data_IF_506876430210
#
_entry.id   IF_506876430210
#
_cell.length_a   1.000
_cell.length_b   1.000
_cell.length_c   1.000
_cell.angle_alpha   90.00
_cell.angle_beta   90.00
_cell.angle_gamma   90.00
#
_symmetry.space_group_name_H-M   'P 1'
#
loop_
_entity.id
_entity.type
_entity.pdbx_description
1 polymer ?
#
# COMPACT_ATOMS: atom_id res chain seq x y z
N UNK A 1 9.71 32.52 35.35
CA UNK A 1 8.75 33.87 35.12
C UNK A 1 8.95 34.82 36.47
N UNK A 2 9.03 36.15 36.12
CA UNK A 2 9.29 36.75 37.58
C UNK A 2 8.13 37.90 37.53
N UNK A 3 7.19 36.92 38.46
CA UNK A 3 5.86 37.71 38.24
C UNK A 3 5.91 38.89 39.49
N UNK A 4 6.98 39.19 40.23
CA UNK A 4 7.30 40.50 40.67
C UNK A 4 7.29 42.00 40.32
N UNK A 5 7.26 41.99 38.78
CA UNK A 5 7.17 42.46 38.00
C UNK A 5 5.97 42.88 37.03
N UNK A 6 4.55 42.16 37.77
CA UNK A 6 3.49 42.40 37.40
C UNK A 6 2.67 42.99 38.80
N UNK A 7 1.33 43.98 38.37
CA UNK A 7 0.92 44.51 38.90
C UNK A 7 -0.64 43.51 39.57
N UNK A 8 -0.79 43.33 40.18
CA UNK A 8 -1.83 42.42 40.61
C UNK A 8 -2.61 43.20 41.13
N UNK A 9 -3.73 43.93 40.84
CA UNK A 9 -5.17 44.53 41.56
C UNK A 9 -6.03 43.48 41.91
N UNK A 10 -6.66 42.98 42.50
CA UNK A 10 -7.32 41.86 43.94
C UNK A 10 -9.08 42.44 43.33
N UNK A 11 -9.26 43.36 43.33
CA UNK A 11 -10.34 44.24 42.73
C UNK A 11 -10.81 43.59 41.42
N UNK A 12 -9.88 43.87 40.03
CA UNK A 12 -9.90 43.42 38.66
C UNK A 12 -9.79 41.86 38.83
N UNK A 13 -8.60 41.44 39.79
CA UNK A 13 -8.77 39.55 39.87
C UNK A 13 -10.13 39.00 39.96
N UNK A 14 -10.96 39.79 41.62
CA UNK A 14 -12.46 38.86 41.53
C UNK A 14 -13.48 39.26 40.90
N UNK A 15 -13.53 40.61 39.98
CA UNK A 15 -14.43 40.86 38.71
C UNK A 15 -14.27 39.71 37.81
N UNK A 16 -12.67 39.56 37.19
CA UNK A 16 -12.75 38.58 36.06
C UNK A 16 -12.84 37.38 36.35
N UNK A 17 -12.60 36.54 37.82
CA UNK A 17 -12.90 35.19 38.82
C UNK A 17 -14.34 35.29 38.39
N UNK A 18 -15.08 35.99 38.90
CA UNK A 18 -16.89 36.08 38.65
C UNK A 18 -17.53 36.14 37.47
N UNK A 19 -16.30 37.16 36.38
CA UNK A 19 -17.23 37.00 35.75
C UNK A 19 -16.96 35.30 34.38
N UNK A 20 -15.81 34.75 34.93
CA UNK A 20 -15.42 33.51 33.97
C UNK A 20 -16.74 32.29 34.94
N UNK A 21 -16.73 32.52 36.15
CA UNK A 21 -17.56 31.64 37.03
C UNK A 21 -19.11 31.72 36.32
N UNK A 22 -19.48 32.82 35.32
CA UNK A 22 -20.87 32.32 34.39
C UNK A 22 -20.88 31.68 33.22
N UNK A 23 -19.32 31.18 33.49
CA UNK A 23 -19.04 30.36 31.91
C UNK A 23 -18.17 28.93 32.59
N UNK A 24 -17.91 28.82 33.60
CA UNK A 24 -16.59 28.26 34.16
C UNK A 24 -17.51 27.60 35.40
N UNK A 25 -17.29 26.25 35.90
CA UNK A 25 -17.71 25.63 37.39
C UNK A 25 -16.61 26.39 38.25
N UNK A 26 -16.97 27.41 39.55
CA UNK A 26 -15.98 27.61 40.26
C UNK A 26 -14.59 27.00 40.87
N UNK A 27 -14.80 25.64 41.00
CA UNK A 27 -14.31 24.40 41.54
C UNK A 27 -13.09 24.05 40.16
N UNK A 28 -13.25 24.29 38.84
CA UNK A 28 -12.31 24.11 37.95
C UNK A 28 -11.62 25.31 37.60
N UNK A 29 -11.96 26.42 38.01
CA UNK A 29 -11.69 27.61 38.56
C UNK A 29 -10.43 27.72 39.23
N UNK A 30 -10.60 27.27 40.42
CA UNK A 30 -10.11 26.99 41.38
C UNK A 30 -8.61 25.93 40.89
N UNK A 31 -8.91 25.22 40.68
CA UNK A 31 -8.15 23.89 40.29
C UNK A 31 -7.04 24.38 39.24
N UNK A 32 -7.58 25.37 37.77
CA UNK A 32 -6.62 25.53 37.25
C UNK A 32 -5.79 27.24 37.72
N UNK A 33 -6.26 27.80 38.79
CA UNK A 33 -5.50 28.89 39.24
C UNK A 33 -4.34 27.99 40.83
N UNK A 34 -4.94 26.93 40.97
CA UNK A 34 -3.99 25.85 42.01
C UNK A 34 -2.94 25.16 41.40
N UNK A 35 -3.63 24.95 40.05
CA UNK A 35 -2.14 24.43 39.21
C UNK A 35 -0.87 25.13 38.45
N UNK A 36 -1.45 26.85 38.19
CA UNK A 36 -1.04 27.88 37.73
C UNK A 36 0.38 28.28 38.89
N UNK A 37 -0.43 28.60 39.98
CA UNK A 37 0.51 29.02 41.17
C UNK A 37 1.63 28.10 41.62
N UNK A 38 0.90 26.74 41.46
CA UNK A 38 2.63 25.74 41.61
C UNK A 38 3.37 25.93 40.38
N UNK A 39 3.03 25.70 39.53
CA UNK A 39 3.81 25.88 38.05
C UNK A 39 4.88 27.41 38.21
N UNK A 40 4.01 28.39 39.08
CA UNK A 40 4.99 29.76 39.44
C UNK A 40 6.07 29.49 40.53
N UNK A 41 6.43 28.37 41.21
CA UNK A 41 6.54 27.66 42.34
C UNK A 41 6.52 28.39 43.20
N UNK A 42 5.24 28.34 43.79
CA UNK A 42 4.21 28.92 45.16
C UNK A 42 4.47 27.95 45.62
N UNK A 43 4.96 27.24 46.95
CA UNK A 43 4.53 26.46 48.14
C UNK A 43 3.35 26.07 48.01
N UNK A 44 3.09 24.85 48.27
CA UNK A 44 1.59 23.83 48.37
C UNK A 44 0.56 24.52 49.59
N UNK A 45 1.37 24.95 50.86
CA UNK A 45 0.45 25.44 51.85
C UNK A 45 0.31 27.11 51.48
N UNK A 46 0.99 27.65 51.12
CA UNK A 46 0.88 29.16 50.80
C UNK A 46 -0.28 29.07 49.98
N UNK A 47 -0.52 28.25 48.74
CA UNK A 47 -1.51 27.87 47.52
C UNK A 47 -3.25 27.54 48.34
N UNK A 48 -2.90 26.50 49.83
CA UNK A 48 -4.02 26.10 50.37
C UNK A 48 -4.77 27.57 50.72
N UNK A 49 -3.81 28.04 51.92
CA UNK A 49 -4.38 29.36 52.18
C UNK A 49 -5.21 30.25 51.47
N UNK A 50 -3.96 30.73 50.14
CA UNK A 50 -4.95 32.01 49.47
C UNK A 50 -5.96 31.20 48.71
N UNK A 51 -6.60 30.05 48.26
CA UNK A 51 -7.40 29.59 47.36
C UNK A 51 -8.39 28.76 48.70
N UNK A 52 -7.90 28.76 49.84
CA UNK A 52 -9.04 28.52 50.96
C UNK A 52 -9.51 27.17 50.54
N UNK A 53 -8.41 26.12 50.05
CA UNK A 53 -8.88 24.82 49.59
C UNK A 53 -7.58 23.39 50.46
N UNK A 54 -8.28 22.56 50.94
CA UNK A 54 -7.16 21.45 52.02
C UNK A 54 -5.91 21.23 50.99
N UNK A 55 -4.91 21.52 51.69
CA UNK A 55 -3.26 20.80 50.85
C UNK A 55 -3.52 19.38 50.90
N UNK A 56 -4.26 18.71 51.24
CA UNK A 56 -4.32 17.24 50.41
C UNK A 56 -5.28 17.45 48.93
N UNK A 57 -5.96 18.43 48.67
CA UNK A 57 -6.77 18.49 47.61
C UNK A 57 -5.45 18.95 46.39
N UNK A 58 -4.92 20.25 46.92
CA UNK A 58 -4.01 20.51 46.17
C UNK A 58 -2.86 19.52 45.60
N UNK A 59 -2.28 18.05 46.44
CA UNK A 59 -1.74 17.44 46.41
C UNK A 59 -2.28 16.79 45.42
N UNK A 60 -3.70 15.98 45.89
CA UNK A 60 -4.21 15.57 44.25
C UNK A 60 -4.69 16.09 43.26
N UNK A 61 -4.82 17.37 43.08
CA UNK A 61 -4.95 17.94 41.97
C UNK A 61 -3.31 18.36 40.92
N UNK A 62 -2.16 18.29 41.70
CA UNK A 62 -1.34 18.80 41.38
C UNK A 62 -0.63 17.17 40.82
N UNK A 63 -0.69 15.82 41.19
CA UNK A 63 -0.41 14.71 41.17
C UNK A 63 -1.45 14.05 40.14
N UNK A 64 -2.87 14.71 39.94
CA UNK A 64 -3.71 13.88 38.88
C UNK A 64 -3.26 15.31 37.48
N UNK A 65 -3.03 16.26 37.62
CA UNK A 65 -2.83 17.00 36.29
C UNK A 65 -1.49 16.56 35.97
N UNK A 66 -0.45 16.30 36.41
CA UNK A 66 0.72 15.94 36.08
C UNK A 66 0.86 14.57 35.37
N UNK A 67 -0.09 13.42 36.19
CA UNK A 67 0.08 11.99 35.47
C UNK A 67 -0.97 12.48 34.04
N UNK A 68 -2.45 12.92 34.06
CA UNK A 68 -3.08 12.62 32.95
C UNK A 68 -3.28 14.19 32.57
N UNK A 69 -2.83 15.25 32.47
CA UNK A 69 -2.60 16.18 31.84
C UNK A 69 -4.01 17.60 31.97
N UNK A 70 -4.00 18.03 31.08
CA UNK A 70 -5.07 19.16 31.33
C UNK A 70 -6.70 18.86 31.72
N UNK A 71 -6.86 17.53 31.21
CA UNK A 71 -8.06 17.18 31.41
C UNK A 71 -8.50 16.81 32.55
N UNK A 72 -7.66 16.81 33.24
CA UNK A 72 -8.07 16.16 35.08
C UNK A 72 -8.51 17.74 36.49
N UNK A 73 -8.15 18.80 35.64
CA UNK A 73 -8.40 19.95 36.07
C UNK A 73 -10.04 20.30 35.80
N UNK A 74 -10.48 19.10 35.25
CA UNK A 74 -12.30 19.32 34.76
C UNK A 74 -13.12 18.34 35.43
N UNK A 75 -14.42 18.50 35.97
CA UNK A 75 -15.01 17.10 36.14
C UNK A 75 -15.67 16.54 35.10
N UNK A 76 -14.90 15.03 34.99
CA UNK A 76 -15.21 14.36 33.44
C UNK A 76 -16.00 13.71 33.69
N UNK A 77 -17.16 13.70 34.79
CA UNK A 77 -18.82 13.41 35.15
C UNK A 77 -19.51 14.27 34.67
N UNK A 78 -18.97 15.86 34.30
CA UNK A 78 -20.49 16.97 34.37
C UNK A 78 -20.60 17.11 32.57
N UNK A 79 -19.67 16.92 32.00
CA UNK A 79 -19.20 17.02 30.52
C UNK A 79 -20.17 16.12 29.64
N UNK A 80 -21.28 16.51 28.97
CA UNK A 80 -22.28 15.92 27.98
C UNK A 80 -21.43 15.46 26.61
N UNK A 81 -19.83 16.08 25.95
CA UNK A 81 -19.62 15.62 25.27
C UNK A 81 -17.63 16.02 26.04
N UNK A 82 -16.96 14.83 26.03
CA UNK A 82 -15.46 15.53 26.42
C UNK A 82 -14.78 16.15 25.56
N UNK A 83 -14.31 17.69 26.31
CA UNK A 83 -13.50 18.68 24.94
C UNK A 83 -12.54 17.79 25.23
N UNK A 84 -12.23 16.65 24.34
CA UNK A 84 -10.92 16.50 24.54
C UNK A 84 -9.70 17.05 23.90
N UNK A 85 -8.95 18.17 25.03
CA UNK A 85 -7.52 18.20 23.95
C UNK A 85 -6.69 16.95 24.10
N UNK A 86 -6.24 16.89 23.27
CA UNK A 86 -5.02 15.72 22.94
C UNK A 86 -4.38 15.80 24.00
N UNK A 87 -3.69 14.86 24.93
CA UNK A 87 -2.31 14.69 25.13
C UNK A 87 -1.62 14.02 23.93
N UNK A 88 -0.32 14.65 23.96
CA UNK A 88 0.83 14.64 22.95
C UNK A 88 1.50 13.65 22.45
N UNK A 89 0.97 12.69 23.47
CA UNK A 89 1.33 10.81 23.53
C UNK A 89 0.20 10.17 23.21
N UNK A 90 -0.87 11.08 22.59
CA UNK A 90 -2.42 9.58 22.57
C UNK A 90 -2.53 10.10 21.19
N UNK A 91 -1.45 10.82 20.04
CA UNK A 91 -1.70 11.23 18.37
C UNK A 91 -1.35 10.29 17.64
N UNK A 92 -1.02 8.82 17.92
CA UNK A 92 -0.46 8.21 16.98
C UNK A 92 -1.98 7.16 16.77
N UNK A 93 -2.77 6.68 17.22
CA UNK A 93 -4.49 6.21 17.05
C UNK A 93 -5.65 7.32 16.56
N UNK A 94 -6.02 7.53 15.65
CA UNK A 94 -7.23 7.62 14.74
C UNK A 94 -6.85 9.62 13.91
N UNK A 95 -5.93 9.81 13.29
CA UNK A 95 -5.93 9.85 12.04
C UNK A 95 -6.73 8.84 11.13
N UNK A 96 -8.09 9.02 10.70
CA UNK A 96 -8.26 8.04 9.80
C UNK A 96 -8.31 8.68 8.63
N UNK A 97 -7.23 8.50 8.07
CA UNK A 97 -6.70 8.46 6.12
C UNK A 97 -7.24 7.65 6.03
N UNK A 98 -8.69 7.47 5.14
CA UNK A 98 -9.41 7.02 4.60
C UNK A 98 -9.42 6.57 3.16
N UNK A 99 -8.98 5.79 2.82
CA UNK A 99 -8.87 4.94 1.07
C UNK A 99 -10.61 4.43 1.12
N UNK A 100 -11.39 4.71 0.17
CA UNK A 100 -12.17 4.55 -0.38
C UNK A 100 -11.86 4.36 -1.69
N UNK A 101 -12.87 3.38 -2.80
CA UNK A 101 -13.82 3.35 -3.47
C UNK A 101 -14.67 3.46 -3.55
N UNK A 102 -15.11 4.63 -4.47
CA UNK A 102 -16.88 4.70 -4.86
C UNK A 102 -17.00 4.61 -6.63
N UNK A 103 -17.87 3.66 -6.51
CA UNK A 103 -18.96 3.07 -7.30
C UNK A 103 -17.75 2.08 -8.26
N UNK A 104 -16.99 1.50 -7.76
CA UNK A 104 -15.72 1.37 -8.70
C UNK A 104 -15.31 1.57 -10.16
N UNK A 105 -15.32 2.94 -9.79
CA UNK A 105 -14.76 3.56 -10.97
C UNK A 105 -13.58 4.67 -10.70
N UNK A 106 -13.84 5.07 -9.20
CA UNK A 106 -12.63 6.08 -9.09
C UNK A 106 -12.19 5.76 -7.39
N UNK A 107 -10.69 5.60 -7.36
CA UNK A 107 -10.22 5.24 -5.82
C UNK A 107 -9.61 6.89 -5.54
N UNK A 108 -10.34 6.83 -4.43
CA UNK A 108 -9.86 8.52 -3.37
C UNK A 108 -9.53 8.02 -2.04
N UNK A 109 -8.31 9.12 -2.32
CA UNK A 109 -7.04 9.58 -1.36
C UNK A 109 -7.59 10.22 -0.52
N UNK A 110 -8.21 10.19 0.87
CA UNK A 110 -8.04 11.23 2.15
C UNK A 110 -6.93 11.21 2.65
N UNK A 111 -6.12 12.66 2.87
CA UNK A 111 -5.08 12.68 3.86
C UNK A 111 -5.25 13.73 4.85
N UNK A 112 -6.21 14.52 4.77
CA UNK A 112 -6.99 15.09 6.02
C UNK A 112 -8.31 15.44 5.74
N UNK A 113 -9.06 15.52 7.10
CA UNK A 113 -10.41 16.31 7.03
C UNK A 113 -10.85 17.40 5.77
N UNK A 114 -9.76 18.16 5.60
CA UNK A 114 -10.06 19.33 4.65
C UNK A 114 -10.22 18.98 3.62
N UNK A 115 -11.33 18.15 3.02
CA UNK A 115 -11.85 18.16 1.63
C UNK A 115 -10.76 17.76 0.75
N UNK A 116 -9.23 17.87 0.89
CA UNK A 116 -8.46 17.48 -0.29
C UNK A 116 -8.79 15.69 -0.73
N UNK A 117 -9.30 15.38 -2.32
CA UNK A 117 -9.25 14.31 -2.42
C UNK A 117 -8.53 13.87 -3.36
N UNK A 118 -7.35 13.66 -3.26
CA UNK A 118 -6.88 12.75 -4.61
C UNK A 118 -7.57 11.31 -5.17
N UNK A 119 -8.71 12.12 -6.44
CA UNK A 119 -9.06 11.24 -7.34
C UNK A 119 -8.33 10.73 -8.90
N UNK A 120 -8.16 9.09 -8.20
CA UNK A 120 -8.22 8.33 -9.70
C UNK A 120 -8.43 7.64 -10.03
N UNK A 121 -8.67 7.52 -11.45
CA UNK A 121 -9.75 6.44 -12.41
C UNK A 121 -8.90 4.80 -11.99
N UNK A 122 -9.76 4.04 -11.44
CA UNK A 122 -9.65 2.24 -11.74
C UNK A 122 -8.81 2.37 -13.02
N UNK A 123 -9.23 2.45 -14.08
CA UNK A 123 -9.14 2.11 -15.37
C UNK A 123 -7.30 2.33 -15.39
N UNK A 124 -6.98 3.71 -15.07
CA UNK A 124 -5.60 3.84 -14.81
C UNK A 124 -4.39 2.88 -13.66
N UNK A 125 -4.44 1.68 -14.05
CA UNK A 125 -4.17 0.52 -13.42
C UNK A 125 -2.88 1.04 -12.82
N UNK A 126 -1.76 1.49 -13.85
CA UNK A 126 -0.44 1.90 -13.62
C UNK A 126 -0.65 2.65 -12.29
N UNK A 127 -1.45 3.77 -12.62
CA UNK A 127 -1.28 5.07 -11.57
C UNK A 127 -1.97 4.85 -10.57
N UNK A 128 -3.21 4.22 -10.25
CA UNK A 128 -3.24 3.38 -8.72
C UNK A 128 -2.57 2.63 -8.22
N UNK A 129 -1.48 2.04 -8.66
CA UNK A 129 -0.84 1.14 -8.42
C UNK A 129 0.73 1.78 -7.76
N UNK A 130 0.94 3.19 -8.53
CA UNK A 130 2.27 3.82 -8.03
C UNK A 130 1.49 4.86 -7.37
N UNK A 131 0.59 5.23 -6.78
CA UNK A 131 0.04 5.82 -5.50
C UNK A 131 -0.33 5.07 -4.11
N UNK A 132 -0.64 3.99 -4.41
CA UNK A 132 -0.71 2.85 -3.32
C UNK A 132 0.14 2.76 -2.91
N UNK A 133 1.06 1.98 -3.84
CA UNK A 133 2.37 1.86 -3.44
C UNK A 133 3.64 3.19 -2.68
N UNK A 134 3.34 4.37 -3.14
CA UNK A 134 3.88 5.42 -2.76
C UNK A 134 3.55 5.64 -1.28
N UNK A 135 2.20 5.82 -1.04
CA UNK A 135 1.33 5.45 0.08
C UNK A 135 1.56 4.58 1.07
N UNK A 136 2.24 3.53 0.95
CA UNK A 136 3.04 2.10 1.46
C UNK A 136 4.66 3.28 1.85
N UNK A 137 5.14 3.45 1.17
CA UNK A 137 6.44 3.51 1.27
C UNK A 137 6.32 4.80 2.19
N UNK A 138 5.59 6.09 2.17
CA UNK A 138 5.63 6.58 3.19
C UNK A 138 5.31 6.33 4.45
N UNK A 139 4.33 5.48 4.36
CA UNK A 139 3.95 4.80 5.90
C UNK A 139 2.66 4.90 5.72
N UNK A 140 2.11 6.17 5.41
CA UNK A 140 0.34 6.32 4.87
C UNK A 140 -0.46 4.98 4.74
N UNK A 141 0.31 3.84 4.51
CA UNK A 141 -0.93 2.70 4.53
C UNK A 141 0.37 1.93 5.20
N UNK A 142 -1.00 0.42 5.40
CA UNK A 142 -0.48 -0.49 5.91
C UNK A 142 0.08 -2.11 4.78
N UNK A 143 1.21 -2.89 4.67
CA UNK A 143 1.51 -3.63 3.76
C UNK A 143 0.04 -4.12 3.32
N UNK A 144 -0.37 -5.16 4.60
CA UNK A 144 -1.91 -5.65 4.42
C UNK A 144 -2.69 -5.39 3.78
N UNK A 145 -2.75 -3.79 4.22
CA UNK A 145 -3.97 -3.31 3.57
C UNK A 145 -4.27 -3.43 1.99
N UNK A 146 -2.73 -2.86 1.47
CA UNK A 146 -2.69 -2.34 -0.06
C UNK A 146 -2.22 -3.55 -0.61
N UNK A 147 -2.03 -4.87 -0.05
CA UNK A 147 -2.01 -5.53 -0.65
C UNK A 147 -3.19 -6.37 -0.88
N UNK A 148 -4.05 -6.25 0.16
CA UNK A 148 -5.60 -7.26 -0.33
C UNK A 148 -6.48 -5.41 -1.38
N UNK A 149 -5.94 -4.46 -1.23
CA UNK A 149 -6.53 -3.86 -2.44
C UNK A 149 -5.89 -3.91 -3.56
N UNK A 150 -4.20 -4.74 -3.83
CA UNK A 150 -3.90 -4.70 -4.73
C UNK A 150 -4.35 -5.89 -5.44
N UNK A 151 -5.02 -6.78 -5.02
CA UNK A 151 -5.05 -8.47 -5.37
C UNK A 151 -3.84 -8.94 -5.53
N UNK A 152 -2.72 -8.96 -4.49
CA UNK A 152 -1.30 -9.49 -4.62
C UNK A 152 -0.92 -9.74 -3.15
N UNK A 153 0.07 -10.47 -3.11
CA UNK A 153 0.54 -11.43 -2.03
C UNK A 153 1.04 -10.22 -1.29
N UNK A 154 1.32 -10.88 0.14
CA UNK A 154 2.05 -9.44 1.15
C UNK A 154 3.56 -8.98 0.82
N UNK A 155 4.00 -10.62 0.62
CA UNK A 155 5.66 -9.94 -0.16
C UNK A 155 5.41 -9.52 -1.06
N UNK A 156 4.55 -10.10 -2.18
CA UNK A 156 4.87 -8.98 -3.49
C UNK A 156 4.53 -8.01 -3.06
N UNK A 157 3.88 -6.98 -2.40
CA UNK A 157 3.17 -5.99 -2.39
C UNK A 157 4.76 -5.03 -1.97
N UNK A 158 5.25 -5.61 -0.89
CA UNK A 158 6.67 -5.53 -0.39
C UNK A 158 7.61 -5.24 -1.68
N UNK A 159 7.80 -6.65 -2.41
CA UNK A 159 9.04 -6.38 -3.22
C UNK A 159 8.60 -5.06 -4.50
N UNK A 160 7.15 -5.02 -4.86
CA UNK A 160 6.99 -3.97 -5.80
C UNK A 160 7.05 -2.51 -5.51
N UNK A 161 6.87 -2.10 -3.68
CA UNK A 161 6.97 -1.21 -3.01
C UNK A 161 8.43 -0.44 -3.24
N UNK A 162 9.36 -1.11 -2.78
CA UNK A 162 10.66 -1.49 -2.99
C UNK A 162 11.28 -0.88 -4.55
N UNK A 163 10.54 -1.75 -4.77
CA UNK A 163 11.66 -1.93 -6.81
C UNK A 163 10.65 0.11 -6.80
N UNK A 164 9.46 0.51 -6.94
CA UNK A 164 9.09 1.10 -6.83
C UNK A 164 9.75 2.46 -6.58
N UNK A 165 10.51 2.33 -4.46
CA UNK A 165 11.50 3.32 -4.48
C UNK A 165 12.85 3.24 -4.96
N UNK A 166 12.91 2.21 -5.74
CA UNK A 166 14.66 2.07 -5.45
C UNK A 166 14.62 2.74 -7.62
N UNK A 167 13.55 2.30 -8.25
CA UNK A 167 13.55 2.47 -9.92
C UNK A 167 12.34 3.15 -10.26
N UNK A 168 12.06 4.28 -11.20
CA UNK A 168 10.40 4.42 -11.42
C UNK A 168 9.58 3.58 -12.51
N UNK A 169 8.23 3.80 -12.10
CA UNK A 169 7.18 3.57 -12.80
C UNK A 169 6.97 2.50 -13.49
N UNK A 170 8.01 3.45 -14.92
CA UNK A 170 8.52 2.15 -15.99
C UNK A 170 9.42 1.41 -15.91
N UNK A 171 10.49 1.07 -14.49
CA UNK A 171 11.03 0.22 -14.11
C UNK A 171 10.50 -0.77 -13.02
N UNK A 172 9.32 -0.40 -12.50
CA UNK A 172 8.87 -1.45 -11.23
C UNK A 172 7.03 -1.65 -11.77
N UNK A 173 6.84 -0.77 -12.42
CA UNK A 173 5.06 -1.50 -12.86
C UNK A 173 4.88 -1.75 -14.14
N UNK A 174 5.44 -1.80 -15.27
CA UNK A 174 5.07 -1.77 -16.60
C UNK A 174 5.52 -3.58 -17.33
N UNK A 175 4.92 -3.95 -17.70
CA UNK A 175 4.98 -5.39 -18.07
C UNK A 175 5.97 -5.19 -18.54
N UNK A 176 7.14 -6.41 -18.52
CA UNK A 176 8.67 -5.85 -19.03
C UNK A 176 8.62 -7.28 -20.12
N UNK A 177 7.58 -8.21 -20.16
CA UNK A 177 7.60 -9.74 -20.50
C UNK A 177 7.48 -9.45 -21.95
N UNK A 178 8.44 -9.48 -22.83
CA UNK A 178 8.80 -10.04 -24.34
C UNK A 178 8.34 -10.92 -25.14
N UNK A 179 7.26 -12.03 -24.00
CA UNK A 179 6.86 -13.40 -24.43
C UNK A 179 8.58 -13.96 -24.80
N UNK A 180 8.47 -15.55 -25.22
CA UNK A 180 9.86 -16.76 -25.13
C UNK A 180 10.13 -16.28 -26.31
N UNK A 181 11.34 -15.53 -26.65
CA UNK A 181 12.42 -15.30 -27.64
C UNK A 181 12.91 -16.37 -27.82
N UNK A 182 13.59 -17.26 -27.69
CA UNK A 182 13.45 -18.82 -27.98
C UNK A 182 13.16 -19.40 -27.66
N UNK A 183 13.15 -20.96 -28.43
CA UNK A 183 12.86 -22.63 -27.82
C UNK A 183 13.88 -23.12 -26.97
N UNK A 184 13.72 -23.35 -25.91
CA UNK A 184 14.36 -24.20 -24.78
C UNK A 184 14.24 -25.64 -24.82
N UNK A 185 12.95 -25.95 -25.51
CA UNK A 185 12.71 -27.63 -25.32
C UNK A 185 12.56 -27.92 -26.90
N UNK A 186 12.61 -27.11 -28.11
CA UNK A 186 12.62 -27.46 -29.65
C UNK A 186 14.02 -26.92 -30.34
N UNK A 187 15.05 -27.33 -29.77
CA UNK A 187 16.91 -27.16 -30.16
C UNK A 187 16.52 -27.48 -31.60
N UNK A 188 17.89 -27.48 -32.55
CA UNK A 188 18.74 -27.67 -33.47
C UNK A 188 18.24 -29.11 -33.86
N UNK A 189 18.47 -29.61 -33.61
CA UNK A 189 18.11 -31.35 -33.37
C UNK A 189 16.77 -31.72 -33.40
N UNK A 190 16.04 -31.44 -32.50
CA UNK A 190 14.57 -31.01 -32.46
C UNK A 190 13.98 -30.52 -33.82
N UNK A 191 14.39 -29.55 -34.89
CA UNK A 191 14.26 -28.68 -35.67
C UNK A 191 14.32 -29.30 -37.23
N UNK A 192 15.81 -30.25 -36.85
CA UNK A 192 16.54 -30.86 -38.29
C UNK A 192 15.34 -32.32 -38.37
N UNK A 193 15.60 -33.11 -37.34
CA UNK A 193 14.75 -33.69 -36.90
C UNK A 193 12.76 -34.11 -37.30
N UNK A 194 12.69 -32.80 -36.98
CA UNK A 194 11.07 -32.16 -37.42
C UNK A 194 11.32 -31.90 -39.63
N UNK A 195 12.29 -31.69 -40.16
CA UNK A 195 12.11 -31.21 -41.37
C UNK A 195 12.52 -32.70 -42.21
N UNK A 196 13.59 -33.49 -41.74
CA UNK A 196 13.77 -34.74 -42.28
C UNK A 196 12.56 -35.70 -42.67
N UNK A 197 12.08 -35.76 -41.04
CA UNK A 197 10.68 -36.83 -41.02
C UNK A 197 9.44 -36.46 -41.93
N UNK A 198 9.51 -35.14 -41.62
CA UNK A 198 8.26 -34.31 -42.55
C UNK A 198 8.56 -34.65 -44.22
N UNK A 199 9.67 -34.45 -44.49
CA UNK A 199 10.19 -34.19 -46.00
C UNK A 199 9.91 -35.58 -46.26
N UNK A 200 10.92 -36.49 -45.81
CA UNK A 200 10.59 -37.94 -46.47
C UNK A 200 9.31 -39.08 -46.34
N UNK A 201 8.56 -38.56 -45.55
CA UNK A 201 7.11 -38.77 -44.89
C UNK A 201 6.71 -38.31 -46.26
N UNK A 202 6.43 -36.79 -46.78
CA UNK A 202 5.77 -36.33 -47.15
C UNK A 202 5.79 -37.11 -48.73
N UNK A 203 7.47 -37.10 -49.18
CA UNK A 203 7.71 -37.91 -50.30
C UNK A 203 6.98 -39.00 -50.90
N UNK A 204 6.78 -39.62 -49.59
CA UNK A 204 6.84 -41.37 -49.51
C UNK A 204 5.25 -41.30 -49.48
N UNK A 205 4.30 -40.77 -49.14
CA UNK A 205 3.24 -40.48 -48.89
C UNK A 205 2.80 -41.05 -47.86
N UNK A 206 3.73 -41.12 -46.60
CA UNK A 206 2.82 -41.63 -45.51
C UNK A 206 2.57 -40.31 -44.36
N UNK A 207 1.59 -40.89 -43.25
CA UNK A 207 0.63 -39.92 -42.70
C UNK A 207 1.63 -38.64 -42.20
N UNK A 208 1.83 -37.58 -42.36
CA UNK A 208 2.71 -36.24 -41.58
C UNK A 208 1.81 -35.74 -40.33
N UNK A 209 1.04 -36.42 -40.31
CA UNK A 209 0.24 -36.23 -38.59
C UNK A 209 1.22 -35.35 -37.41
N UNK A 210 1.21 -34.64 -36.82
CA UNK A 210 1.36 -34.08 -35.99
C UNK A 210 1.90 -34.67 -34.36
N UNK A 211 1.22 -36.19 -34.53
CA UNK A 211 1.30 -36.80 -34.02
C UNK A 211 2.40 -38.38 -34.12
N UNK A 212 2.16 -38.43 -34.95
CA UNK A 212 3.26 -39.31 -35.69
C UNK A 212 5.04 -38.84 -35.64
N UNK A 213 4.80 -37.87 -36.13
CA UNK A 213 6.15 -36.71 -36.39
C UNK A 213 6.82 -36.71 -34.67
N UNK A 214 5.42 -36.45 -33.91
CA UNK A 214 6.16 -36.58 -32.67
C UNK A 214 6.73 -37.68 -31.78
N UNK A 215 6.03 -39.01 -31.86
CA UNK A 215 6.30 -40.22 -31.96
C UNK A 215 7.89 -40.42 -32.32
N UNK A 216 8.28 -40.11 -33.87
CA UNK A 216 9.06 -40.17 -34.32
C UNK A 216 10.14 -39.35 -33.68
N UNK A 217 10.27 -38.27 -33.24
CA UNK A 217 11.10 -36.89 -33.34
C UNK A 217 11.18 -37.81 -31.88
N UNK A 218 10.38 -37.35 -30.78
CA UNK A 218 10.92 -38.33 -29.13
C UNK A 218 11.96 -39.34 -29.47
N UNK A 219 11.54 -40.68 -29.76
CA UNK A 219 12.20 -41.67 -29.94
C UNK A 219 13.82 -40.90 -30.69
N UNK A 220 14.16 -40.55 -31.52
CA UNK A 220 15.42 -40.29 -32.63
C UNK A 220 15.95 -39.16 -31.46
N UNK A 221 15.15 -38.15 -30.93
CA UNK A 221 16.23 -36.86 -30.15
C UNK A 221 15.91 -37.20 -28.77
N UNK A 222 15.64 -38.56 -28.09
CA UNK A 222 15.19 -38.41 -26.66
C UNK A 222 14.63 -37.22 -25.88
N UNK A 223 13.80 -36.71 -26.50
CA UNK A 223 12.77 -35.49 -26.11
C UNK A 223 11.56 -36.31 -25.47
N UNK A 224 11.05 -35.13 -24.51
CA UNK A 224 9.68 -35.38 -24.25
C UNK A 224 8.77 -34.16 -24.85
N UNK A 225 8.46 -34.08 -26.11
CA UNK A 225 7.77 -32.90 -26.73
C UNK A 225 6.24 -32.99 -27.12
N UNK A 226 5.25 -31.84 -27.00
CA UNK A 226 3.90 -32.45 -27.11
C UNK A 226 4.00 -32.38 -28.42
N UNK A 227 2.52 -33.67 -28.87
CA UNK A 227 1.88 -33.01 -30.33
C UNK A 227 1.89 -32.11 -30.49
N UNK A 228 1.24 -30.90 -29.61
CA UNK A 228 1.18 -29.52 -29.71
C UNK A 228 1.88 -28.60 -30.55
N UNK A 229 3.26 -28.72 -29.64
CA UNK A 229 4.68 -28.01 -30.01
C UNK A 229 4.75 -28.68 -31.47
N UNK A 230 4.84 -29.69 -31.77
CA UNK A 230 5.59 -30.25 -33.31
C UNK A 230 4.82 -29.48 -33.90
N UNK A 231 3.15 -30.05 -33.91
CA UNK A 231 2.10 -28.73 -35.11
C UNK A 231 2.50 -27.21 -34.57
N UNK A 232 2.84 -27.04 -33.95
CA UNK A 232 3.16 -24.98 -33.80
C UNK A 232 4.66 -25.01 -34.97
N UNK A 233 5.49 -25.98 -34.25
CA UNK A 233 6.70 -25.79 -35.26
C UNK A 233 6.19 -25.88 -37.12
N UNK A 234 5.62 -26.94 -37.27
CA UNK A 234 5.27 -27.49 -38.70
C UNK A 234 5.18 -25.65 -39.65
N UNK A 235 3.65 -25.17 -38.17
CA UNK A 235 3.18 -24.16 -38.79
C UNK A 235 3.83 -22.79 -39.20
N UNK A 236 4.91 -22.67 -38.32
CA UNK A 236 5.65 -21.89 -37.88
C UNK A 236 6.94 -21.88 -39.15
N UNK A 237 7.11 -23.16 -39.31
CA UNK A 237 8.25 -23.36 -40.82
C UNK A 237 7.39 -23.55 -41.72
N UNK A 238 6.38 -23.46 -41.98
CA UNK A 238 4.93 -23.37 -43.39
C UNK A 238 5.25 -24.75 -44.06
N UNK A 239 5.96 -25.59 -43.19
CA UNK A 239 6.27 -26.91 -43.94
C UNK A 239 4.60 -27.66 -44.67
N UNK A 240 3.62 -27.08 -43.63
CA UNK A 240 2.03 -28.05 -44.39
C UNK A 240 1.30 -27.38 -45.73
N UNK A 241 1.83 -26.54 -45.95
CA UNK A 241 2.03 -25.42 -47.13
C UNK A 241 2.78 -25.96 -48.52
N UNK A 242 3.94 -26.59 -48.22
CA UNK A 242 5.09 -27.21 -49.15
C UNK A 242 4.63 -28.59 -49.25
N UNK A 243 3.94 -29.44 -48.65
CA UNK A 243 3.72 -31.11 -48.98
C UNK A 243 3.90 -31.80 -50.04
N UNK A 244 2.96 -31.26 -50.70
CA UNK A 244 2.74 -31.15 -52.36
C UNK A 244 4.16 -30.87 -53.33
N UNK A 245 4.25 -29.65 -52.90
CA UNK A 245 5.32 -29.31 -53.76
C UNK A 245 6.58 -29.99 -53.72
N UNK A 246 7.62 -29.96 -52.56
CA UNK A 246 8.64 -30.96 -52.34
C UNK A 246 8.41 -32.02 -52.96
N UNK A 247 6.97 -33.23 -52.72
CA UNK A 247 6.99 -34.38 -53.79
C UNK A 247 7.00 -33.98 -55.16
N UNK A 248 6.42 -33.05 -55.70
CA UNK A 248 6.68 -33.03 -57.26
C UNK A 248 8.23 -32.16 -57.60
N UNK A 249 9.20 -31.80 -56.79
CA UNK A 249 10.60 -31.28 -56.63
C UNK A 249 11.16 -32.50 -57.05
N UNK A 250 11.15 -33.36 -56.27
CA UNK A 250 11.64 -34.30 -56.14
C UNK A 250 11.51 -35.59 -57.55
N UNK A 251 10.12 -35.44 -58.02
CA UNK A 251 9.85 -35.94 -58.93
C UNK A 251 10.55 -36.11 -60.58
N UNK A 252 10.69 -34.37 -60.28
CA UNK A 252 11.28 -33.79 -61.28
C UNK A 252 12.66 -33.66 -61.54
N UNK A 253 13.57 -33.60 -60.30
CA UNK A 253 14.77 -34.03 -60.15
C UNK A 253 15.13 -35.54 -60.88
N UNK A 254 14.51 -36.55 -60.30
CA UNK A 254 14.85 -37.62 -60.53
C UNK A 254 14.36 -38.15 -62.31
N UNK A 255 13.73 -37.48 -62.55
CA UNK A 255 13.67 -37.35 -64.35
C UNK A 255 14.58 -36.58 -65.32
N UNK A 256 15.65 -35.86 -64.62
CA UNK A 256 16.49 -35.44 -65.20
C UNK A 256 18.02 -35.93 -64.26
N UNK A 257 17.95 -36.82 -63.88
CA UNK A 257 19.03 -38.05 -63.42
C UNK A 257 19.40 -39.27 -64.04
#
# INVERSE_FOLDING_TARGET
MDCQKIDFSSKKSKMRINKLASTFNRKDILRILAFALYLLGAKRQSIADFLGIPDDSIKTIIRVTTRDGIQALFDRRKSKAPVKIVSVKDKEQSEKKSIHFENDKYLYISVNKNNSKLKIPIENKVQVRTVLLSCLNSGLLKTHETAKILEISVSHCRKIAQNLNQHDVTGSLIDKRKGQQHDFRFGPNQKSELIRQFTARAITGHSVSSEKITELINEQTQSELSSRTIRWHIEKLGLAGIKISISDLVNSLKKKS
#
